data_IF_330591481546
#
_entry.id   IF_330591481546
#
_cell.length_a   1.000
_cell.length_b   1.000
_cell.length_c   1.000
_cell.angle_alpha   90.00
_cell.angle_beta   90.00
_cell.angle_gamma   90.00
#
_symmetry.space_group_name_H-M   'P 1'
#
loop_
_entity.id
_entity.type
_entity.pdbx_description
1 polymer ?
#
# COMPACT_ATOMS: atom_id res chain seq x y z
N UNK A 1 -0.39 2.04 -13.44
CA UNK A 1 -0.32 3.16 -14.53
C UNK A 1 -1.32 4.02 -14.86
N UNK A 2 -2.58 4.32 -14.66
CA UNK A 2 -3.58 5.32 -15.10
C UNK A 2 -2.70 6.42 -14.04
N UNK A 3 -2.35 6.39 -12.89
CA UNK A 3 -1.80 7.70 -12.33
C UNK A 3 -0.84 8.16 -12.89
N UNK A 4 0.14 7.37 -13.13
CA UNK A 4 1.30 7.82 -13.70
C UNK A 4 1.26 8.71 -15.11
N UNK A 5 0.42 7.99 -15.89
CA UNK A 5 0.35 8.52 -17.31
C UNK A 5 -0.61 9.81 -17.56
N UNK A 6 -1.29 10.01 -16.25
CA UNK A 6 -2.23 11.71 -15.99
C UNK A 6 -1.99 12.47 -15.28
N UNK A 7 -0.93 12.12 -14.27
CA UNK A 7 -0.01 13.40 -13.28
C UNK A 7 1.58 13.18 -13.27
N UNK A 8 1.93 12.39 -14.24
CA UNK A 8 3.36 12.12 -14.66
C UNK A 8 4.48 11.79 -13.50
N UNK A 9 3.58 11.45 -12.09
CA UNK A 9 4.07 10.80 -10.36
C UNK A 9 3.97 9.25 -11.00
N UNK A 10 5.50 8.63 -10.76
CA UNK A 10 5.01 7.15 -10.49
C UNK A 10 5.31 7.06 -9.06
N UNK A 11 4.02 6.19 -8.62
CA UNK A 11 4.29 6.32 -6.93
C UNK A 11 4.60 4.95 -6.87
N UNK A 12 5.17 4.57 -5.23
CA UNK A 12 5.16 3.01 -5.03
C UNK A 12 3.99 2.91 -5.05
N UNK A 13 4.22 0.77 -5.05
CA UNK A 13 2.98 -0.27 -5.23
C UNK A 13 1.95 0.02 -3.93
N UNK A 14 2.74 0.08 -2.69
CA UNK A 14 1.94 0.28 -1.88
C UNK A 14 1.44 1.86 -1.67
N UNK A 15 1.20 2.65 -2.16
CA UNK A 15 1.11 3.84 -2.60
C UNK A 15 0.07 4.21 -3.34
N UNK A 16 -0.31 3.00 -4.38
CA UNK A 16 -1.20 2.53 -5.41
C UNK A 16 -2.57 2.07 -4.56
N UNK A 17 -2.49 1.80 -3.65
CA UNK A 17 -3.75 1.32 -3.04
C UNK A 17 -4.40 2.19 -2.26
N UNK A 18 -4.09 3.39 -1.98
CA UNK A 18 -4.18 4.73 -1.44
C UNK A 18 -4.86 5.60 -3.07
N UNK A 19 -3.86 5.41 -4.17
CA UNK A 19 -3.94 6.38 -5.30
C UNK A 19 -5.99 5.38 -5.58
N UNK A 20 -5.92 4.28 -5.92
CA UNK A 20 -6.67 3.53 -6.48
C UNK A 20 -8.06 3.94 -5.52
N UNK A 21 -8.24 4.19 -4.31
CA UNK A 21 -9.55 4.32 -3.43
C UNK A 21 -9.70 6.01 -3.78
N UNK A 22 -8.89 7.14 -4.16
CA UNK A 22 -8.70 8.25 -4.26
C UNK A 22 -9.31 8.49 -5.74
N UNK A 23 -9.25 7.75 -6.77
CA UNK A 23 -9.88 7.33 -8.42
C UNK A 23 -11.12 7.14 -8.17
N UNK A 24 -11.71 5.81 -6.84
CA UNK A 24 -12.77 5.21 -7.27
C UNK A 24 -14.04 6.60 -6.36
N UNK A 25 -13.48 7.34 -5.06
CA UNK A 25 -13.96 8.11 -4.89
C UNK A 25 -14.72 9.36 -5.61
N UNK A 26 -13.21 10.07 -6.32
CA UNK A 26 -14.09 10.57 -7.58
C UNK A 26 -14.69 10.31 -8.75
N UNK A 27 -14.70 9.17 -9.11
CA UNK A 27 -15.94 8.61 -9.79
C UNK A 27 -17.35 8.38 -8.93
N UNK A 28 -17.38 8.37 -8.50
CA UNK A 28 -18.41 8.30 -7.11
C UNK A 28 -18.92 9.63 -6.82
N UNK A 29 -17.77 11.06 -6.35
CA UNK A 29 -18.76 12.22 -6.69
C UNK A 29 -18.89 12.81 -7.86
N UNK A 30 -18.40 12.50 -8.93
CA UNK A 30 -19.01 12.73 -10.48
C UNK A 30 -20.14 11.89 -11.04
N UNK A 31 -20.52 10.75 -10.39
CA UNK A 31 -21.72 9.78 -10.05
C UNK A 31 -23.16 10.68 -9.76
N UNK A 32 -22.42 10.98 -8.42
CA UNK A 32 -23.35 11.90 -7.61
C UNK A 32 -23.60 13.39 -7.54
N UNK A 33 -22.98 13.91 -8.61
CA UNK A 33 -23.09 15.59 -8.83
C UNK A 33 -22.94 16.34 -8.07
N UNK A 34 -21.58 15.99 -7.04
CA UNK A 34 -21.79 16.71 -5.77
C UNK A 34 -20.01 16.62 -6.04
N UNK A 35 -19.23 18.16 -5.74
CA UNK A 35 -17.90 18.74 -5.86
C UNK A 35 -17.65 18.12 -4.35
N UNK A 36 -16.36 17.58 -4.27
CA UNK A 36 -15.49 16.68 -3.21
C UNK A 36 -14.51 16.87 -3.03
N UNK A 37 -13.90 17.35 -2.03
CA UNK A 37 -12.20 17.88 -2.00
C UNK A 37 -11.93 16.49 -1.06
N UNK A 38 -11.35 15.38 -2.08
CA UNK A 38 -10.53 14.26 -1.33
C UNK A 38 -8.81 14.43 -0.95
N UNK A 39 -8.72 14.09 0.30
CA UNK A 39 -7.20 14.32 0.66
C UNK A 39 -6.85 13.02 0.73
N UNK A 40 -5.63 12.46 0.36
CA UNK A 40 -5.11 11.08 0.72
C UNK A 40 -3.48 11.06 0.72
N UNK A 41 -3.23 10.14 1.64
CA UNK A 41 -1.64 10.63 1.96
C UNK A 41 -0.79 9.44 0.83
N UNK A 42 -0.10 10.71 -0.58
CA UNK A 42 0.75 9.67 -1.12
C UNK A 42 2.00 9.84 -0.46
N UNK A 43 2.28 8.13 0.01
CA UNK A 43 3.40 7.98 0.99
C UNK A 43 4.54 8.05 0.04
N UNK A 44 5.04 7.64 -1.08
CA UNK A 44 6.37 7.77 -1.61
C UNK A 44 6.26 7.43 -2.97
N UNK A 45 7.34 7.79 -3.78
CA UNK A 45 7.54 7.29 -5.24
C UNK A 45 7.96 6.01 -5.55
N UNK A 46 7.67 5.67 -6.95
CA UNK A 46 8.30 3.97 -7.01
C UNK A 46 9.49 4.09 -8.19
N UNK A 47 10.23 5.36 -7.75
CA UNK A 47 11.84 5.51 -8.94
C UNK A 47 12.34 3.70 -7.84
N UNK A 48 12.52 2.83 -7.15
CA UNK A 48 13.27 2.16 -6.16
C UNK A 48 12.42 1.01 -7.25
N UNK A 49 11.39 1.14 -7.39
CA UNK A 49 10.40 -0.13 -7.31
C UNK A 49 10.40 -0.65 -8.77
N UNK A 50 10.90 0.07 -9.84
CA UNK A 50 10.64 -0.06 -11.32
C UNK A 50 11.06 -1.72 -11.37
N UNK A 51 11.98 -2.27 -11.13
CA UNK A 51 11.43 -3.74 -11.25
C UNK A 51 10.71 -4.80 -10.65
N UNK A 52 9.78 -4.28 -9.42
CA UNK A 52 8.67 -4.34 -9.13
C UNK A 52 7.47 -4.51 -9.90
N UNK A 53 7.64 -3.44 -10.74
CA UNK A 53 6.51 -2.82 -11.81
C UNK A 53 6.48 -3.35 -13.25
N UNK A 54 7.95 -3.92 -14.04
CA UNK A 54 8.10 -4.54 -14.82
C UNK A 54 7.62 -6.43 -15.17
N UNK A 55 7.73 -6.83 -13.68
CA UNK A 55 7.46 -8.07 -13.41
C UNK A 55 6.25 -8.18 -13.42
N UNK A 56 5.67 -7.06 -12.71
CA UNK A 56 4.08 -6.89 -12.92
C UNK A 56 3.43 -7.04 -14.29
N UNK A 57 4.18 -6.01 -15.07
CA UNK A 57 3.59 -5.48 -16.08
C UNK A 57 3.81 -7.06 -17.18
N UNK A 58 4.92 -7.72 -17.24
CA UNK A 58 5.10 -8.67 -17.68
C UNK A 58 4.66 -10.54 -16.97
N UNK A 59 3.68 -9.92 -16.06
CA UNK A 59 3.10 -10.86 -15.44
C UNK A 59 3.64 -12.41 -15.18
N UNK A 60 4.74 -11.31 -14.73
CA UNK A 60 6.22 -12.82 -13.84
C UNK A 60 5.73 -12.76 -12.37
N UNK A 61 5.00 -11.81 -11.25
CA UNK A 61 4.55 -11.82 -10.42
C UNK A 61 3.41 -13.04 -10.36
N UNK A 62 3.63 -13.60 -9.34
CA UNK A 62 2.73 -14.56 -8.23
C UNK A 62 2.30 -14.30 -7.30
N UNK A 63 1.32 -14.58 -7.06
CA UNK A 63 0.77 -13.97 -5.73
C UNK A 63 1.06 -15.58 -4.61
N UNK A 64 1.89 -14.96 -3.50
CA UNK A 64 2.62 -15.67 -2.19
C UNK A 64 1.46 -15.64 -1.24
N UNK A 65 1.09 -16.79 -0.79
CA UNK A 65 0.52 -17.51 0.38
C UNK A 65 0.99 -17.79 1.30
N UNK A 66 1.33 -16.72 2.43
CA UNK A 66 2.50 -16.99 3.41
C UNK A 66 2.02 -18.54 4.40
N UNK A 67 3.06 -19.26 4.07
CA UNK A 67 2.18 -20.35 4.81
C UNK A 67 2.37 -20.47 6.73
N UNK A 68 1.28 -20.92 7.32
CA UNK A 68 0.91 -20.80 8.47
C UNK A 68 2.42 -21.52 9.18
N UNK A 69 3.05 -22.42 8.79
CA UNK A 69 4.35 -23.12 8.97
C UNK A 69 5.84 -21.41 8.79
N UNK A 70 6.11 -21.01 8.32
CA UNK A 70 6.72 -20.19 8.22
C UNK A 70 6.45 -18.70 9.10
N UNK A 71 4.89 -18.64 9.42
CA UNK A 71 4.58 -17.51 10.53
C UNK A 71 5.10 -18.56 11.59
N UNK A 72 4.76 -19.52 11.91
CA UNK A 72 4.93 -19.93 13.73
C UNK A 72 5.95 -19.97 13.49
N UNK A 73 7.37 -20.32 13.20
CA UNK A 73 8.85 -20.17 13.24
C UNK A 73 8.73 -18.98 13.15
N UNK A 74 8.89 -17.84 12.62
CA UNK A 74 9.36 -16.54 12.16
C UNK A 74 8.28 -16.30 14.11
N UNK A 75 7.45 -16.17 14.65
CA UNK A 75 7.12 -15.82 15.83
C UNK A 75 7.85 -16.75 17.42
N UNK A 76 8.17 -17.66 16.73
CA UNK A 76 9.18 -18.72 17.84
C UNK A 76 10.36 -18.37 18.28
N UNK A 77 10.84 -17.52 16.94
CA UNK A 77 12.23 -16.96 16.75
C UNK A 77 12.55 -15.80 17.47
N UNK A 78 11.14 -14.82 17.78
CA UNK A 78 11.32 -13.30 18.46
C UNK A 78 10.55 -14.04 20.11
N UNK A 79 10.16 -15.11 20.24
CA UNK A 79 9.13 -14.93 21.37
C UNK A 79 10.18 -14.88 22.49
N UNK A 80 11.29 -15.24 22.61
CA UNK A 80 12.51 -14.78 23.37
C UNK A 80 13.06 -13.38 24.09
N UNK A 81 12.50 -12.96 22.80
CA UNK A 81 12.69 -11.31 22.57
C UNK A 81 11.87 -10.67 23.98
N UNK A 82 12.63 -8.99 24.37
CA UNK A 82 12.07 -8.44 24.94
C UNK A 82 10.63 -7.94 24.35
N UNK A 83 9.73 -7.94 25.03
CA UNK A 83 8.38 -6.91 24.80
C UNK A 83 8.39 -5.54 24.51
N UNK A 84 8.13 -4.97 23.31
CA UNK A 84 8.25 -4.01 23.26
C UNK A 84 7.07 -3.17 24.11
N UNK A 85 7.54 -2.08 24.75
CA UNK A 85 6.73 -1.03 25.53
C UNK A 85 5.43 -0.54 24.86
N UNK A 86 4.41 -1.36 24.87
CA UNK A 86 3.39 -0.47 24.44
C UNK A 86 2.83 0.47 25.04
N UNK A 87 2.53 1.80 25.09
CA UNK A 87 2.28 2.82 24.84
C UNK A 87 0.37 3.06 24.86
N UNK A 88 -0.39 3.37 25.69
CA UNK A 88 -1.47 3.41 25.42
C UNK A 88 -1.97 4.84 25.27
N UNK A 89 -2.81 5.18 24.35
CA UNK A 89 -3.27 6.47 23.94
C UNK A 89 -3.75 7.54 25.06
N UNK A 90 -3.20 8.59 25.17
CA UNK A 90 -3.38 9.34 26.14
C UNK A 90 -2.83 8.41 27.77
N UNK A 91 -1.37 8.24 27.99
CA UNK A 91 -0.82 7.91 29.04
C UNK A 91 0.96 8.67 28.57
N UNK A 92 0.83 10.05 28.79
CA UNK A 92 2.13 10.56 28.86
C UNK A 92 2.40 10.98 30.78
#
# INVERSE_FOLDING_TARGET
>A
ITFAKTEAFISAPETNHAVAVTIREAIKAKEEGKEKVILFNWSGHGLIDLGAYDAYLRGELSDYDLPEEEIHRALSDIEPLPKPKQYKAGTV
#
